data_IF_971620471388
#
_entry.id   IF_971620471388
#
_cell.length_a   1.000
_cell.length_b   1.000
_cell.length_c   1.000
_cell.angle_alpha   90.00
_cell.angle_beta   90.00
_cell.angle_gamma   90.00
#
_symmetry.space_group_name_H-M   'P 1'
#
loop_
_entity.id
_entity.type
_entity.pdbx_description
1 polymer ?
#
# COMPACT_ATOMS: atom_id res chain seq x y z
N UNK A 1 11.60 -19.12 12.18
CA UNK A 1 10.39 -19.84 11.94
C UNK A 1 8.71 -19.43 12.12
N UNK A 2 9.07 -18.26 12.87
CA UNK A 2 7.60 -18.47 13.05
C UNK A 2 6.74 -17.79 12.16
N UNK A 3 7.35 -17.14 11.30
CA UNK A 3 7.11 -16.63 9.80
C UNK A 3 6.46 -17.36 8.88
N UNK A 4 7.41 -18.50 8.68
CA UNK A 4 6.81 -19.37 7.76
C UNK A 4 6.08 -20.24 8.39
N UNK A 5 5.99 -20.88 9.53
CA UNK A 5 4.60 -21.77 10.17
C UNK A 5 3.37 -20.80 10.29
N UNK A 6 3.30 -19.74 10.24
CA UNK A 6 2.30 -18.81 9.77
C UNK A 6 2.34 -19.06 8.60
N UNK A 7 2.39 -18.38 7.30
CA UNK A 7 2.37 -18.44 5.88
C UNK A 7 1.91 -19.88 5.49
N UNK A 8 2.86 -21.20 6.08
CA UNK A 8 2.61 -22.74 5.89
C UNK A 8 1.21 -23.05 6.19
N UNK A 9 0.86 -22.59 7.37
CA UNK A 9 -0.82 -22.65 8.08
C UNK A 9 -1.64 -22.23 7.17
N UNK A 10 -1.70 -20.65 6.89
CA UNK A 10 -2.16 -20.37 6.22
C UNK A 10 -2.69 -20.70 4.87
N UNK A 11 -1.41 -21.53 4.23
CA UNK A 11 -1.68 -22.23 3.02
C UNK A 11 -2.31 -23.53 3.45
N UNK A 12 -2.00 -24.26 4.04
CA UNK A 12 -2.54 -25.19 4.35
C UNK A 12 -4.29 -25.41 4.68
N UNK A 13 -4.40 -24.24 6.02
CA UNK A 13 -5.33 -24.46 5.68
C UNK A 13 -6.85 -23.45 4.87
N UNK A 14 -6.20 -23.27 3.29
CA UNK A 14 -6.91 -22.39 2.45
C UNK A 14 -6.72 -23.87 1.32
N UNK A 15 -6.13 -24.89 1.43
CA UNK A 15 -5.79 -25.82 0.62
C UNK A 15 -7.24 -26.64 -0.01
N UNK A 16 -8.05 -26.71 0.70
CA UNK A 16 -9.63 -27.18 0.67
C UNK A 16 -10.58 -26.55 -0.16
N UNK A 17 -10.00 -25.16 -0.30
CA UNK A 17 -10.38 -23.83 -1.64
C UNK A 17 -9.85 -24.14 -2.67
N UNK A 18 -9.07 -25.10 -2.81
CA UNK A 18 -8.14 -25.26 -4.15
C UNK A 18 -9.10 -25.93 -5.05
N UNK A 19 -9.85 -25.36 -5.90
CA UNK A 19 -10.89 -26.24 -7.25
C UNK A 19 -10.35 -27.90 -7.77
N UNK A 20 -8.54 -27.61 -7.88
CA UNK A 20 -7.90 -28.56 -7.80
C UNK A 20 -6.72 -28.59 -8.34
N UNK A 21 -5.71 -29.78 -8.41
CA UNK A 21 -4.53 -29.96 -8.68
C UNK A 21 -3.62 -28.77 -9.35
N UNK A 22 -4.06 -28.23 -10.90
CA UNK A 22 -3.64 -26.92 -11.40
C UNK A 22 -3.39 -25.93 -10.03
N UNK A 23 -4.17 -25.69 -9.68
CA UNK A 23 -4.52 -24.34 -9.24
C UNK A 23 -3.18 -24.50 -8.01
N UNK A 24 -3.08 -25.44 -7.58
CA UNK A 24 -1.81 -25.82 -6.16
C UNK A 24 -0.50 -26.00 -6.73
N UNK A 25 -1.20 -26.60 -8.36
CA UNK A 25 0.78 -26.60 -8.88
C UNK A 25 0.92 -24.77 -9.26
N UNK A 26 0.16 -24.40 -9.53
CA UNK A 26 -0.10 -22.96 -10.53
C UNK A 26 0.66 -22.00 -9.06
N UNK A 27 0.24 -22.32 -7.48
CA UNK A 27 0.55 -21.28 -7.15
C UNK A 27 2.13 -21.53 -6.10
N UNK A 28 2.50 -22.58 -6.02
CA UNK A 28 3.65 -23.67 -5.21
C UNK A 28 5.05 -22.84 -6.07
N UNK A 29 5.35 -22.31 -7.00
CA UNK A 29 6.29 -21.41 -7.43
C UNK A 29 6.41 -20.09 -6.90
N UNK A 30 5.42 -19.36 -6.38
CA UNK A 30 5.11 -18.10 -5.77
C UNK A 30 4.84 -18.31 -4.32
N UNK A 31 4.67 -19.71 -3.98
CA UNK A 31 4.71 -19.85 -2.52
C UNK A 31 6.11 -19.56 -1.93
N UNK A 32 6.97 -20.82 -2.77
CA UNK A 32 8.33 -21.02 -2.60
C UNK A 32 9.43 -20.01 -2.65
N UNK A 33 9.09 -19.00 -3.69
CA UNK A 33 9.79 -17.61 -3.73
C UNK A 33 9.03 -16.62 -2.60
N UNK A 34 8.51 -16.91 -1.81
CA UNK A 34 7.66 -16.25 -0.47
C UNK A 34 8.64 -16.77 0.32
N UNK A 35 8.48 -18.40 0.66
CA UNK A 35 9.22 -18.97 1.97
C UNK A 35 10.84 -18.78 1.70
N UNK A 36 11.27 -18.30 0.58
CA UNK A 36 12.78 -18.31 0.38
C UNK A 36 13.09 -16.28 0.97
N UNK A 37 11.96 -15.85 0.45
CA UNK A 37 11.98 -14.33 0.78
C UNK A 37 12.35 -14.23 2.45
N UNK A 38 11.39 -15.21 3.06
CA UNK A 38 11.02 -14.77 4.28
C UNK A 38 12.17 -15.59 4.85
N UNK A 39 12.74 -16.56 4.43
CA UNK A 39 13.70 -17.47 5.59
C UNK A 39 15.26 -16.77 5.62
N UNK A 40 15.31 -15.63 4.48
CA UNK A 40 16.38 -14.51 5.05
C UNK A 40 15.88 -13.79 5.66
N UNK A 41 14.63 -13.55 6.43
CA UNK A 41 14.64 -12.53 7.64
C UNK A 41 15.30 -12.86 9.01
N UNK A 42 15.82 -12.51 9.73
CA UNK A 42 16.53 -12.66 10.87
C UNK A 42 15.97 -12.16 11.87
N UNK A 43 15.68 -10.55 11.91
CA UNK A 43 15.24 -10.20 13.15
C UNK A 43 13.46 -10.58 13.80
N UNK A 44 14.02 -10.43 14.91
CA UNK A 44 12.19 -10.68 15.55
C UNK A 44 11.28 -10.09 15.43
N UNK A 45 11.78 -8.49 15.15
CA UNK A 45 10.63 -7.54 15.01
C UNK A 45 10.18 -7.42 13.64
N UNK A 46 8.73 -6.97 13.22
CA UNK A 46 8.26 -6.71 11.85
C UNK A 46 9.55 -5.51 11.15
N UNK A 47 9.97 -6.22 9.89
CA UNK A 47 10.66 -5.35 9.05
C UNK A 47 9.77 -5.05 7.96
N UNK A 48 10.06 -3.96 6.72
CA UNK A 48 9.57 -3.55 5.42
C UNK A 48 9.05 -5.43 4.62
N UNK A 49 10.39 -6.08 4.78
CA UNK A 49 10.20 -7.32 4.20
C UNK A 49 9.08 -8.39 4.65
N UNK A 50 8.95 -8.33 5.90
CA UNK A 50 7.52 -8.82 6.46
C UNK A 50 6.41 -8.67 5.72
N UNK A 51 5.83 -7.10 5.34
CA UNK A 51 5.14 -7.05 4.80
C UNK A 51 4.99 -7.05 3.02
N UNK A 52 6.44 -6.87 2.47
CA UNK A 52 6.33 -7.32 1.11
C UNK A 52 5.99 -8.55 0.91
N UNK A 53 6.69 -9.96 1.60
CA UNK A 53 6.84 -11.34 1.46
C UNK A 53 4.54 -11.71 1.64
N UNK A 54 4.72 -11.02 2.66
CA UNK A 54 3.16 -11.25 2.91
C UNK A 54 2.15 -10.77 2.16
N UNK A 55 1.99 -9.94 1.60
CA UNK A 55 1.34 -9.18 0.49
C UNK A 55 1.32 -9.96 -0.29
N UNK A 56 2.74 -10.36 -1.33
CA UNK A 56 2.80 -11.44 -2.71
C UNK A 56 2.32 -12.77 -1.79
N UNK A 57 1.94 -12.97 -0.56
CA UNK A 57 1.30 -14.44 -0.49
C UNK A 57 0.06 -14.07 -0.70
N UNK A 58 -0.47 -13.39 0.25
CA UNK A 58 -2.14 -12.66 -0.09
C UNK A 58 -2.61 -13.07 -1.53
N UNK A 59 -1.43 -11.86 -2.23
CA UNK A 59 -2.59 -11.78 -3.59
C UNK A 59 -1.91 -12.49 -4.56
N UNK A 60 -1.24 -13.28 -4.42
CA UNK A 60 -0.50 -14.12 -5.48
C UNK A 60 -0.53 -15.70 -5.44
N UNK A 61 -0.81 -16.16 -3.92
CA UNK A 61 -0.64 -17.75 -3.91
C UNK A 61 -2.20 -17.96 -2.62
N UNK A 62 -2.81 -17.14 -1.73
CA UNK A 62 -3.97 -17.32 -1.41
C UNK A 62 -5.27 -16.95 -2.40
N UNK A 63 -4.64 -15.95 -2.95
CA UNK A 63 -5.93 -15.37 -3.60
C UNK A 63 -6.35 -16.45 -5.24
N UNK A 64 -5.50 -16.45 -5.56
CA UNK A 64 -5.75 -17.72 -6.47
C UNK A 64 -6.30 -18.75 -6.27
N UNK A 65 -5.55 -19.37 -5.27
CA UNK A 65 -6.23 -20.81 -4.82
C UNK A 65 -7.92 -20.64 -4.09
N UNK A 66 -8.22 -19.23 -3.83
CA UNK A 66 -9.56 -19.18 -3.75
C UNK A 66 -10.74 -19.37 -4.16
N UNK A 67 -9.77 -18.37 -5.40
CA UNK A 67 -10.56 -17.63 -6.47
C UNK A 67 -10.73 -18.40 -7.96
N UNK A 68 -9.97 -19.18 -8.45
CA UNK A 68 -9.86 -20.02 -9.57
C UNK A 68 -10.94 -21.05 -8.91
N UNK A 69 -12.00 -21.18 -10.01
CA UNK A 69 -12.86 -22.37 -10.19
C UNK A 69 -12.75 -23.16 -11.19
N UNK A 70 -12.44 -24.18 -12.02
CA UNK A 70 -12.17 -24.75 -13.22
C UNK A 70 -11.37 -23.80 -14.08
N UNK A 71 -11.92 -23.30 -15.33
CA UNK A 71 -11.78 -22.78 -16.36
C UNK A 71 -12.17 -20.92 -15.83
N UNK A 72 -13.05 -20.52 -14.70
CA UNK A 72 -13.50 -19.48 -14.62
C UNK A 72 -12.94 -18.96 -13.02
N UNK A 73 -12.74 -17.81 -13.22
CA UNK A 73 -11.97 -17.00 -12.18
C UNK A 73 -13.13 -15.62 -11.62
N UNK A 74 -13.53 -15.44 -11.12
CA UNK A 74 -14.31 -14.44 -9.72
C UNK A 74 -14.62 -15.06 -8.92
N UNK A 75 -14.31 -14.32 -7.83
CA UNK A 75 -14.96 -14.28 -6.03
C UNK A 75 -16.53 -13.64 -6.24
N UNK A 76 -17.24 -13.95 -4.91
CA UNK A 76 -18.61 -13.42 -4.74
C UNK A 76 -19.30 -12.22 -5.10
N UNK A 77 -17.57 -11.65 -5.75
CA UNK A 77 -18.71 -9.83 -6.24
C UNK A 77 -18.59 -9.75 -7.45
N UNK A 78 -18.08 -11.10 -8.47
CA UNK A 78 -17.92 -11.22 -9.52
C UNK A 78 -19.38 -11.02 -10.56
N UNK A 79 -20.16 -10.03 -11.58
CA UNK A 79 -21.68 -10.38 -11.74
C UNK A 79 -21.76 -11.82 -13.07
N UNK A 80 -20.58 -11.84 -13.87
CA UNK A 80 -20.59 -12.69 -14.81
C UNK A 80 -19.03 -13.53 -14.45
N UNK A 81 -19.04 -14.29 -14.84
CA UNK A 81 -17.61 -15.24 -15.51
C UNK A 81 -16.98 -15.38 -16.39
N UNK A 82 -15.60 -14.99 -16.35
CA UNK A 82 -14.71 -15.37 -17.67
C UNK A 82 -14.57 -16.77 -17.57
N UNK A 83 -14.68 -17.66 -18.94
CA UNK A 83 -13.57 -18.85 -18.90
C UNK A 83 -11.76 -18.30 -19.14
N UNK A 84 -10.82 -18.12 -18.54
CA UNK A 84 -9.94 -18.39 -19.13
C UNK A 84 -8.95 -19.92 -19.40
N UNK A 85 -8.21 -19.79 -20.44
CA UNK A 85 -7.52 -20.97 -21.07
C UNK A 85 -6.60 -21.34 -19.54
N UNK A 86 -5.83 -22.42 -19.68
CA UNK A 86 -4.72 -22.61 -18.57
C UNK A 86 -3.42 -22.16 -18.83
N UNK A 87 -2.92 -21.61 -19.59
CA UNK A 87 -1.67 -21.07 -20.16
C UNK A 87 -1.91 -19.87 -20.00
N UNK A 88 -2.92 -18.80 -19.32
CA UNK A 88 -3.33 -17.46 -19.36
C UNK A 88 -2.83 -17.43 -18.19
N UNK A 89 -3.39 -18.56 -16.96
CA UNK A 89 -3.04 -18.45 -15.78
C UNK A 89 -1.73 -18.16 -15.48
N UNK A 90 -0.94 -19.38 -16.09
CA UNK A 90 0.22 -20.15 -15.93
C UNK A 90 1.35 -18.74 -16.54
N UNK A 91 0.99 -17.82 -17.61
CA UNK A 91 1.96 -16.73 -18.10
C UNK A 91 1.74 -15.28 -17.42
N UNK A 92 0.39 -15.18 -16.27
CA UNK A 92 0.12 -14.31 -15.67
C UNK A 92 1.10 -14.66 -14.70
N UNK A 93 1.13 -16.27 -13.69
CA UNK A 93 1.60 -16.31 -12.45
C UNK A 93 3.45 -16.39 -12.98
N UNK A 94 3.72 -16.55 -14.22
CA UNK A 94 5.54 -16.52 -14.57
C UNK A 94 5.12 -14.75 -14.82
N UNK A 95 4.72 -14.15 -15.25
CA UNK A 95 5.23 -12.44 -15.09
C UNK A 95 5.11 -11.66 -13.47
N UNK A 96 4.34 -12.54 -12.51
CA UNK A 96 4.45 -11.97 -10.98
C UNK A 96 5.63 -12.60 -10.52
N UNK A 97 5.89 -13.90 -11.04
CA UNK A 97 7.41 -14.76 -10.54
C UNK A 97 8.63 -13.66 -11.13
N UNK A 98 8.41 -13.75 -12.29
CA UNK A 98 9.65 -12.87 -12.77
C UNK A 98 9.83 -11.34 -12.46
N UNK A 99 8.75 -10.91 -12.03
CA UNK A 99 8.67 -9.80 -11.57
C UNK A 99 9.79 -9.69 -10.03
N UNK A 100 9.31 -10.72 -9.40
CA UNK A 100 9.44 -10.29 -7.61
C UNK A 100 10.85 -11.34 -7.54
N UNK A 101 11.05 -12.28 -8.55
CA UNK A 101 12.53 -12.89 -8.65
C UNK A 101 14.00 -11.90 -7.91
N UNK A 102 13.92 -10.50 -8.42
CA UNK A 102 14.95 -10.29 -7.98
C UNK A 102 14.89 -9.32 -6.71
N UNK A 103 13.86 -9.56 -6.05
CA UNK A 103 13.68 -9.46 -4.51
C UNK A 103 14.13 -9.89 -3.91
N UNK A 104 14.15 -11.67 -3.75
CA UNK A 104 15.35 -11.93 -3.20
C UNK A 104 16.57 -11.70 -3.11
N UNK A 105 17.42 -10.53 -3.78
CA UNK A 105 18.45 -10.23 -3.74
C UNK A 105 18.40 -9.13 -2.38
N UNK A 106 17.07 -8.44 -2.53
CA UNK A 106 17.48 -7.06 -2.06
C UNK A 106 17.15 -7.97 -0.16
N UNK A 107 18.30 -7.21 0.83
CA UNK A 107 18.04 -7.24 2.37
C UNK A 107 16.44 -6.07 2.32
N UNK A 108 15.69 -6.56 2.85
CA UNK A 108 14.83 -5.81 3.13
C UNK A 108 14.60 -5.52 4.67
N UNK A 109 15.61 -5.75 5.68
CA UNK A 109 16.20 -5.91 7.09
C UNK A 109 16.96 -4.86 7.05
N UNK A 110 15.90 -3.76 8.28
CA UNK A 110 17.31 -2.41 8.08
C UNK A 110 18.26 -3.17 9.53
N UNK A 111 19.65 -2.77 9.73
CA UNK A 111 20.09 -2.92 10.40
C UNK A 111 19.92 -1.82 11.31
N UNK A 112 19.48 -2.21 12.98
CA UNK A 112 19.34 -1.10 13.76
C UNK A 112 21.02 -0.60 14.13
N UNK A 113 21.75 0.41 13.48
CA UNK A 113 22.84 1.26 14.18
C UNK A 113 22.49 2.00 14.95
N UNK A 114 23.18 2.02 15.94
CA UNK A 114 23.02 3.09 16.86
C UNK A 114 23.22 4.38 16.42
N UNK A 115 22.04 5.29 15.61
CA UNK A 115 22.47 6.51 14.96
C UNK A 115 22.14 7.33 16.23
N UNK A 116 23.45 8.58 15.97
CA UNK A 116 23.86 9.74 16.15
C UNK A 116 22.12 10.40 16.46
N UNK A 117 21.75 10.84 17.79
CA UNK A 117 20.48 11.11 17.78
C UNK A 117 19.98 11.90 16.75
N UNK A 118 18.97 11.85 15.71
CA UNK A 118 18.12 12.77 14.85
C UNK A 118 17.62 13.71 15.79
N UNK A 119 17.71 14.69 15.42
CA UNK A 119 17.08 15.82 15.99
C UNK A 119 15.16 15.84 15.42
N UNK A 120 14.36 16.19 16.35
CA UNK A 120 12.78 16.32 16.13
C UNK A 120 12.41 17.77 15.40
N UNK A 121 11.77 17.87 14.57
CA UNK A 121 10.87 19.31 14.27
C UNK A 121 10.32 19.67 15.91
N UNK A 122 10.40 21.15 16.00
CA UNK A 122 9.78 21.67 17.12
C UNK A 122 7.84 21.85 17.08
N UNK A 123 7.64 21.16 18.37
CA UNK A 123 5.91 20.21 18.04
C UNK A 123 5.32 21.33 17.55
N UNK A 124 5.24 22.96 17.52
CA UNK A 124 4.92 24.22 17.17
C UNK A 124 4.82 23.77 16.05
N UNK A 125 5.91 24.41 15.32
CA UNK A 125 5.95 24.16 13.73
C UNK A 125 5.32 22.62 12.50
N UNK A 126 5.78 21.41 14.23
CA UNK A 126 4.75 20.37 13.37
C UNK A 126 3.33 20.67 13.16
N UNK A 127 2.61 21.13 14.49
CA UNK A 127 1.21 21.56 14.24
C UNK A 127 0.85 22.56 14.02
N UNK A 128 1.83 23.62 13.79
CA UNK A 128 1.20 24.73 12.00
C UNK A 128 1.15 24.03 10.87
N UNK A 129 2.33 23.22 10.52
CA UNK A 129 2.32 22.84 9.35
C UNK A 129 0.96 21.80 9.36
N UNK A 130 1.16 20.91 9.90
CA UNK A 130 -0.61 20.02 10.05
C UNK A 130 -1.64 20.65 9.95
N UNK A 131 -2.12 21.50 10.85
CA UNK A 131 -3.47 22.67 10.55
C UNK A 131 -3.37 23.14 9.09
N UNK A 132 -1.93 23.86 8.73
CA UNK A 132 -1.86 24.47 7.37
C UNK A 132 -2.18 23.70 6.20
N UNK A 133 -2.08 22.41 6.09
CA UNK A 133 -2.14 20.84 5.58
C UNK A 133 -3.32 20.93 5.24
N UNK A 134 -3.93 20.82 6.57
CA UNK A 134 -5.27 20.00 6.48
C UNK A 134 -6.61 21.46 6.19
N UNK A 135 -6.13 22.70 6.21
CA UNK A 135 -6.54 23.80 5.37
C UNK A 135 -6.56 23.62 4.47
N UNK A 136 -5.66 23.48 3.95
CA UNK A 136 -5.40 23.56 2.22
C UNK A 136 -5.98 22.11 1.51
N UNK A 137 -5.67 20.84 1.93
CA UNK A 137 -6.32 19.80 1.47
C UNK A 137 -7.95 19.60 1.75
N UNK A 138 -9.00 20.78 2.74
CA UNK A 138 -10.23 20.85 3.17
C UNK A 138 -10.50 21.77 1.67
N UNK A 139 -9.89 22.84 1.43
CA UNK A 139 -10.06 23.57 0.50
C UNK A 139 -9.73 22.75 -0.73
N UNK A 140 -8.78 22.04 -1.13
CA UNK A 140 -8.31 21.60 -2.64
C UNK A 140 -9.43 20.05 -2.69
N UNK A 141 -10.42 19.69 -1.99
CA UNK A 141 -11.87 18.53 -2.18
C UNK A 141 -12.43 19.07 -2.21
N UNK A 142 -12.58 20.67 -2.16
CA UNK A 142 -14.32 21.29 -2.11
C UNK A 142 -14.70 21.40 -1.15
N UNK A 143 -14.13 21.75 0.07
CA UNK A 143 -14.90 21.86 1.48
C UNK A 143 -15.43 20.88 2.13
N UNK A 144 -15.74 21.12 3.55
CA UNK A 144 -15.97 19.90 4.76
C UNK A 144 -17.22 19.47 4.52
N UNK A 145 -18.28 19.78 3.43
CA UNK A 145 -19.32 19.24 3.24
C UNK A 145 -19.55 17.70 2.16
N UNK A 146 -18.10 17.95 1.14
CA UNK A 146 -17.55 16.93 0.33
C UNK A 146 -16.60 15.79 0.95
N UNK A 147 -16.06 15.97 2.36
CA UNK A 147 -14.91 15.50 2.73
C UNK A 147 -15.98 14.22 3.70
N UNK A 148 -16.98 14.81 4.30
CA UNK A 148 -17.78 14.04 4.86
C UNK A 148 -19.06 13.51 4.31
N UNK A 149 -19.42 13.68 3.07
CA UNK A 149 -20.25 12.78 2.07
C UNK A 149 -19.98 11.14 2.04
N UNK A 150 -20.47 10.93 1.84
CA UNK A 150 -20.20 9.34 1.81
C UNK A 150 -19.61 9.30 -0.08
N UNK A 151 -19.03 7.63 -0.23
CA UNK A 151 -17.71 7.53 -1.40
C UNK A 151 -18.94 7.71 -2.44
N UNK A 152 -19.93 7.29 -2.50
CA UNK A 152 -20.64 7.48 -3.70
C UNK A 152 -21.15 8.30 -4.08
N UNK A 153 -21.27 9.33 -3.02
CA UNK A 153 -21.42 11.23 -3.12
C UNK A 153 -20.38 11.97 -4.15
N UNK A 154 -19.22 11.21 -3.79
CA UNK A 154 -17.78 12.16 -4.38
C UNK A 154 -17.50 11.88 -5.38
N UNK A 155 -17.90 13.03 -6.71
CA UNK A 155 -17.11 12.94 -8.00
C UNK A 155 -15.79 12.77 -7.93
N UNK A 156 -15.31 11.47 -8.96
CA UNK A 156 -13.72 11.49 -8.72
C UNK A 156 -13.07 12.22 -9.95
N UNK A 157 -13.97 13.25 -10.68
CA UNK A 157 -13.42 13.95 -12.21
C UNK A 157 -12.88 14.96 -11.04
N UNK A 158 -12.89 15.38 -9.98
CA UNK A 158 -12.35 16.91 -9.14
C UNK A 158 -11.08 16.43 -8.54
N UNK A 159 -10.84 15.44 -8.39
CA UNK A 159 -9.57 14.61 -7.62
C UNK A 159 -7.93 15.47 -7.85
N UNK A 160 -7.89 16.96 -7.35
CA UNK A 160 -6.88 17.28 -7.43
C UNK A 160 -5.59 17.20 -6.88
N UNK A 161 -4.31 16.97 -7.67
CA UNK A 161 -3.08 16.19 -7.38
C UNK A 161 -2.61 16.93 -6.20
N UNK A 162 -2.86 17.69 -5.86
CA UNK A 162 -2.38 18.87 -4.69
C UNK A 162 -2.27 18.59 -3.70
N UNK A 163 -3.93 18.20 -3.96
CA UNK A 163 -4.61 17.22 -2.14
C UNK A 163 -3.72 16.06 -1.81
N UNK A 164 -3.08 15.65 -2.46
CA UNK A 164 -2.33 14.52 -1.85
C UNK A 164 -1.27 14.91 -1.05
N UNK A 165 -0.41 15.56 -1.98
CA UNK A 165 0.76 16.81 -0.93
C UNK A 165 0.35 17.06 0.10
N UNK A 166 -1.14 17.79 0.16
CA UNK A 166 -1.70 18.11 1.55
C UNK A 166 -1.52 17.17 2.36
N UNK A 167 -2.58 16.20 1.95
CA UNK A 167 -2.59 14.67 2.89
C UNK A 167 -1.20 14.33 3.16
N UNK A 168 -0.31 14.01 2.02
CA UNK A 168 1.20 13.51 2.32
C UNK A 168 1.86 14.09 3.64
N UNK A 169 1.67 15.56 3.69
CA UNK A 169 2.35 16.23 5.10
C UNK A 169 1.68 16.28 5.89
N UNK A 170 0.33 16.61 5.94
CA UNK A 170 -0.56 15.90 7.16
C UNK A 170 -0.27 14.72 7.61
N UNK A 171 -0.28 13.53 7.03
CA UNK A 171 0.33 12.21 7.45
C UNK A 171 1.35 12.33 8.10
N UNK A 172 2.64 12.50 7.50
CA UNK A 172 4.22 12.94 8.16
C UNK A 172 3.83 13.71 9.39
N UNK A 173 3.42 15.05 9.64
CA UNK A 173 3.10 15.70 10.47
C UNK A 173 2.66 15.11 11.64
N UNK A 174 1.46 14.07 11.42
CA UNK A 174 0.93 13.67 12.43
C UNK A 174 2.15 12.26 13.09
N UNK A 175 2.73 11.66 12.13
CA UNK A 175 3.30 10.75 12.15
C UNK A 175 4.32 10.97 13.28
N UNK A 176 5.46 12.08 12.74
CA UNK A 176 6.45 12.93 14.06
C UNK A 176 6.09 13.48 15.02
N UNK A 177 4.32 13.34 15.48
CA UNK A 177 3.78 14.46 16.17
C UNK A 177 3.65 12.72 17.23
N UNK A 178 3.10 11.57 16.55
CA UNK A 178 3.28 10.24 17.30
C UNK A 178 4.68 10.13 17.64
N UNK A 179 5.75 10.22 17.43
CA UNK A 179 7.09 10.18 17.89
C UNK A 179 7.48 10.97 18.86
N UNK A 180 7.14 12.19 18.87
CA UNK A 180 7.02 13.34 20.49
C UNK A 180 6.17 12.69 21.02
N UNK A 181 5.02 12.31 21.02
CA UNK A 181 4.56 12.00 22.39
C UNK A 181 5.11 10.35 22.85
N UNK A 182 5.78 9.77 22.37
CA UNK A 182 6.66 8.82 22.71
C UNK A 182 7.57 9.27 23.64
N UNK A 183 8.32 9.84 23.10
CA UNK A 183 9.76 10.51 23.45
C UNK A 183 9.67 11.64 24.83
N UNK A 184 7.90 12.32 24.84
CA UNK A 184 8.22 13.04 26.26
C UNK A 184 6.79 12.52 26.72
N UNK A 185 6.32 11.35 26.91
CA UNK A 185 4.83 11.12 27.79
C UNK A 185 4.53 11.70 28.51
N UNK A 186 5.00 12.52 29.26
CA UNK A 186 4.86 13.32 30.28
C UNK A 186 4.48 14.78 30.30
N UNK A 187 4.57 14.98 29.32
CA UNK A 187 3.97 16.36 28.83
C UNK A 187 2.42 16.31 27.91
N UNK A 188 1.34 17.44 29.05
CA UNK A 188 0.42 17.29 28.44
C UNK A 188 0.22 17.93 26.68
N UNK A 189 1.60 18.24 26.09
CA UNK A 189 1.23 19.18 24.97
C UNK A 189 1.69 18.45 23.73
N UNK A 190 2.35 17.47 24.30
CA UNK A 190 2.33 16.64 22.55
C UNK A 190 1.13 15.80 23.05
N UNK A 191 0.75 15.55 23.79
CA UNK A 191 -1.06 14.61 23.94
C UNK A 191 -2.39 15.39 23.39
N UNK A 192 -2.15 16.80 23.39
CA UNK A 192 -2.81 17.63 23.18
C UNK A 192 -2.67 17.45 21.72
N UNK A 193 -1.32 18.27 20.81
CA UNK A 193 -0.99 18.17 20.11
C UNK A 193 -1.48 17.10 19.15
N UNK A 194 -1.01 15.73 19.92
CA UNK A 194 -1.79 14.17 19.09
C UNK A 194 -2.89 14.17 18.77
N UNK A 195 -3.97 14.49 19.86
CA UNK A 195 -5.11 14.20 19.47
C UNK A 195 -6.09 15.24 18.68
N UNK A 196 -5.03 16.59 18.59
CA UNK A 196 -5.72 17.35 17.57
C UNK A 196 -5.16 16.97 16.42
N UNK A 197 -3.92 16.37 15.82
CA UNK A 197 -3.66 16.22 14.17
C UNK A 197 -4.56 14.61 14.11
N UNK A 198 -4.74 13.97 15.33
CA UNK A 198 -5.49 12.75 14.83
C UNK A 198 -7.04 12.99 14.32
N UNK A 199 -8.03 14.19 15.17
CA UNK A 199 -8.68 14.64 14.78
C UNK A 199 -9.23 15.26 13.34
N UNK A 200 -7.95 15.87 13.22
CA UNK A 200 -7.80 16.44 11.62
C UNK A 200 -7.65 15.39 10.72
N UNK A 201 -6.79 14.52 11.03
CA UNK A 201 -6.64 13.46 10.09
C UNK A 201 -7.74 12.54 9.56
N UNK A 202 -8.50 11.69 11.08
CA UNK A 202 -9.86 11.58 10.83
C UNK A 202 -10.87 12.41 10.36
N UNK A 203 -11.30 13.47 10.11
CA UNK A 203 -11.39 14.37 9.31
C UNK A 203 -11.16 14.11 7.53
N UNK A 204 -10.25 14.46 7.55
CA UNK A 204 -9.33 14.00 6.16
C UNK A 204 -9.66 12.95 5.52
N UNK A 205 -9.40 11.53 6.15
CA UNK A 205 -9.22 10.47 5.98
C UNK A 205 -10.01 9.41 6.46
N UNK A 206 -11.26 9.63 6.61
CA UNK A 206 -12.24 8.97 7.56
C UNK A 206 -12.66 7.74 7.43
N UNK A 207 -12.20 6.81 8.41
CA UNK A 207 -12.66 5.37 8.11
C UNK A 207 -13.72 4.81 7.20
N UNK A 208 -14.59 5.83 7.83
CA UNK A 208 -16.15 5.31 6.70
C UNK A 208 -16.43 5.81 5.62
N UNK A 209 -15.61 6.85 4.83
CA UNK A 209 -15.46 7.45 3.53
C UNK A 209 -14.77 7.21 2.61
N UNK A 210 -13.33 6.57 3.38
CA UNK A 210 -11.98 6.49 2.32
C UNK A 210 -12.08 4.99 2.14
N UNK A 211 -11.15 4.86 0.64
CA UNK A 211 -11.03 3.76 0.01
C UNK A 211 -10.36 3.09 1.34
N UNK A 212 -9.81 1.74 1.64
CA UNK A 212 -9.41 1.00 2.75
C UNK A 212 -7.48 1.24 2.57
N UNK A 213 -7.73 1.27 1.24
CA UNK A 213 -6.30 1.58 0.95
C UNK A 213 -5.76 2.58 1.32
N UNK A 214 -6.43 3.82 0.94
CA UNK A 214 -5.62 5.04 1.57
C UNK A 214 -5.67 5.37 2.76
N UNK A 215 -6.62 4.39 3.91
CA UNK A 215 -6.93 4.26 4.99
C UNK A 215 -5.60 3.77 5.52
N UNK A 216 -5.09 2.58 4.73
CA UNK A 216 -3.77 1.93 5.56
C UNK A 216 -1.95 3.00 4.71
N UNK A 217 -2.07 3.80 3.90
CA UNK A 217 -1.46 4.42 3.14
C UNK A 217 -1.20 5.38 4.17
N UNK A 218 -2.01 6.32 4.80
CA UNK A 218 -2.16 7.43 5.75
C UNK A 218 -2.35 7.23 7.03
N UNK A 219 -2.72 6.32 7.34
CA UNK A 219 -2.77 6.22 9.19
C UNK A 219 -1.32 4.84 9.13
N UNK A 220 -1.02 4.37 8.55
CA UNK A 220 -0.37 3.13 8.84
C UNK A 220 0.71 3.63 9.38
N UNK A 221 1.82 4.61 8.53
CA UNK A 221 2.59 5.11 9.38
C UNK A 221 2.11 5.63 10.74
N UNK A 222 1.05 6.52 11.11
CA UNK A 222 1.38 7.33 12.07
C UNK A 222 1.06 5.97 13.31
N UNK A 223 0.36 4.77 12.75
CA UNK A 223 0.28 3.58 13.78
C UNK A 223 1.23 2.95 14.48
N UNK A 224 2.37 2.72 13.55
CA UNK A 224 3.79 2.66 13.12
C UNK A 224 4.78 3.51 13.98
N UNK A 225 4.26 4.73 13.90
CA UNK A 225 5.46 5.61 14.57
C UNK A 225 4.50 5.54 16.14
N UNK A 226 3.51 5.28 16.21
CA UNK A 226 2.83 5.30 17.81
C UNK A 226 3.51 3.90 18.71
N UNK A 227 3.41 2.61 17.50
CA UNK A 227 4.30 1.85 18.56
C UNK A 227 5.50 1.42 18.47
N UNK A 228 6.32 2.41 17.78
CA UNK A 228 7.96 2.84 17.50
C UNK A 228 8.41 1.69 16.75
N UNK A 229 7.66 1.01 15.54
CA UNK A 229 8.51 0.26 14.64
C UNK A 229 9.12 -1.26 15.43
N UNK A 230 8.63 -1.22 16.92
CA UNK A 230 8.80 -2.32 17.06
C UNK A 230 8.25 -3.54 17.36
N UNK A 231 6.86 -3.84 16.53
CA UNK A 231 6.68 -4.91 16.77
C UNK A 231 7.01 -6.32 16.59
N UNK A 232 6.48 -7.55 17.09
CA UNK A 232 7.65 -8.59 17.20
C UNK A 232 6.91 -9.16 16.17
N UNK A 233 7.32 -10.06 15.22
CA UNK A 233 6.93 -10.71 13.97
C UNK A 233 5.20 -11.30 14.08
N UNK A 234 5.64 -11.97 15.15
CA UNK A 234 4.20 -13.13 15.48
C UNK A 234 2.91 -12.39 15.77
N UNK A 235 2.77 -10.94 16.05
CA UNK A 235 1.93 -10.18 15.98
C UNK A 235 1.46 -9.32 15.36
N UNK A 236 2.60 -8.68 14.47
CA UNK A 236 2.16 -8.52 12.96
C UNK A 236 1.10 -9.74 12.16
N UNK A 237 1.62 -10.74 12.28
CA UNK A 237 0.83 -11.65 11.44
C UNK A 237 -0.19 -12.32 12.03
N UNK A 238 -0.46 -12.12 13.11
CA UNK A 238 -1.81 -12.23 14.09
C UNK A 238 -2.40 -11.12 13.78
N UNK A 239 -2.24 -9.93 13.78
CA UNK A 239 -3.28 -8.81 13.66
C UNK A 239 -3.58 -8.83 11.86
N UNK A 240 -2.70 -9.18 11.20
CA UNK A 240 -2.58 -9.18 9.68
C UNK A 240 -3.69 -10.14 9.11
N UNK A 241 -3.74 -11.37 10.07
CA UNK A 241 -4.68 -12.47 9.80
C UNK A 241 -6.71 -12.02 10.00
N UNK A 242 -5.97 -11.44 11.40
CA UNK A 242 -7.24 -10.23 12.44
C UNK A 242 -8.02 -9.61 10.96
N UNK A 243 -7.08 -8.35 10.52
CA UNK A 243 -7.39 -7.52 9.55
C UNK A 243 -7.90 -8.02 8.35
N UNK A 244 -7.36 -8.97 8.18
CA UNK A 244 -8.12 -9.78 6.83
C UNK A 244 -9.16 -10.29 7.07
N UNK A 245 -9.47 -10.87 7.70
CA UNK A 245 -10.66 -11.86 7.89
C UNK A 245 -11.72 -11.07 8.86
N UNK A 246 -11.48 -9.92 9.71
CA UNK A 246 -12.73 -9.21 10.17
C UNK A 246 -12.46 -8.11 10.09
N UNK A 247 -11.44 -6.96 9.79
CA UNK A 247 -11.53 -5.80 9.48
C UNK A 247 -11.75 -5.43 7.89
N UNK A 248 -11.23 -6.33 7.28
CA UNK A 248 -11.47 -5.63 5.87
C UNK A 248 -12.91 -5.84 5.48
N UNK A 249 -13.56 -7.13 5.72
CA UNK A 249 -15.39 -7.18 5.40
C UNK A 249 -15.72 -6.03 5.88
N UNK A 250 -15.55 -6.03 7.06
CA UNK A 250 -15.99 -4.85 8.03
C UNK A 250 -16.65 -3.09 7.31
N UNK A 251 -14.83 -2.96 7.12
CA UNK A 251 -14.54 -1.71 6.40
C UNK A 251 -14.94 -1.84 4.90
N UNK A 252 -15.61 -2.73 4.37
CA UNK A 252 -16.06 -3.10 3.12
C UNK A 252 -17.13 -2.97 3.23
N UNK A 253 -17.89 -3.25 3.84
CA UNK A 253 -19.17 -2.55 4.03
C UNK A 253 -19.75 -1.33 4.60
N UNK A 254 -18.95 -0.89 5.64
CA UNK A 254 -19.23 0.50 6.21
C UNK A 254 -18.38 2.05 5.34
N UNK A 255 -17.22 1.35 4.26
CA UNK A 255 -16.54 2.38 3.40
C UNK A 255 -17.26 2.84 2.39
N UNK A 256 -18.87 1.50 2.04
CA UNK A 256 -19.39 1.91 1.09
C UNK A 256 -20.91 2.55 0.86
N UNK A 257 -21.22 2.31 2.26
CA UNK A 257 -22.68 2.76 2.80
C UNK A 257 -22.39 3.83 3.80
N UNK A 258 -21.48 4.25 4.35
CA UNK A 258 -21.10 5.04 5.53
C UNK A 258 -21.79 4.97 6.83
N UNK A 259 -22.63 5.25 7.24
CA UNK A 259 -23.42 5.09 8.94
C UNK A 259 -24.12 4.33 8.83
N UNK A 260 -24.77 4.52 7.66
CA UNK A 260 -26.16 3.51 7.09
C UNK A 260 -25.38 2.08 6.68
N UNK A 261 -24.37 1.71 6.28
CA UNK A 261 -23.74 0.52 6.29
C UNK A 261 -23.36 -0.54 7.52
N UNK A 262 -23.62 0.48 9.07
CA UNK A 262 -23.26 -0.32 10.07
C UNK A 262 -24.72 -1.54 9.89
N UNK A 263 -26.05 -1.37 9.91
CA UNK A 263 -27.04 -1.81 9.84
C UNK A 263 -26.57 -3.38 9.15
N UNK A 264 -26.07 -2.99 7.81
CA UNK A 264 -25.63 -4.34 7.09
C UNK A 264 -24.52 -5.20 7.53
N UNK A 265 -24.39 -5.03 8.71
CA UNK A 265 -23.05 -5.67 8.98
C UNK A 265 -23.33 -7.04 10.17
N UNK A 266 -24.49 -7.25 10.14
CA UNK A 266 -25.55 -8.26 11.03
C UNK A 266 -25.58 -9.49 9.52
N UNK A 267 -25.65 -8.55 8.37
CA UNK A 267 -26.05 -9.66 7.48
C UNK A 267 -24.12 -10.18 6.57
N UNK A 268 -23.26 -9.98 7.88
CA UNK A 268 -21.95 -10.55 6.91
C UNK A 268 -21.77 -11.81 7.78
N UNK A 269 -21.87 -13.17 6.57
CA UNK A 269 -21.99 -14.19 7.07
C UNK A 269 -20.15 -14.52 7.38
N UNK A 270 -19.53 -14.17 8.67
CA UNK A 270 -18.40 -14.45 8.64
C UNK A 270 -18.47 -15.68 8.78
N UNK A 271 -19.00 -16.76 8.85
CA UNK A 271 -18.20 -18.31 9.09
C UNK A 271 -18.44 -19.24 7.80
N UNK A 272 -19.11 -18.50 6.66
CA UNK A 272 -19.07 -18.70 5.62
C UNK A 272 -18.09 -18.14 4.37
N UNK A 273 -17.18 -16.87 5.00
CA UNK A 273 -16.23 -16.55 4.18
C UNK A 273 -15.26 -15.87 5.26
N UNK A 274 -15.25 -16.55 6.47
CA UNK A 274 -13.90 -16.47 7.10
C UNK A 274 -12.50 -16.67 6.26
N UNK A 275 -12.49 -17.74 5.53
CA UNK A 275 -11.16 -17.79 4.82
C UNK A 275 -10.99 -17.19 3.49
N UNK A 276 -11.98 -16.67 3.00
CA UNK A 276 -12.30 -16.03 1.59
C UNK A 276 -11.71 -14.34 1.20
N UNK A 277 -10.69 -14.25 1.29
CA UNK A 277 -10.08 -12.98 1.22
C UNK A 277 -10.58 -11.75 0.47
N UNK A 278 -11.89 -11.41 0.82
CA UNK A 278 -12.31 -10.42 0.01
C UNK A 278 -11.80 -9.26 -0.94
N UNK A 279 -12.40 -9.08 -1.93
CA UNK A 279 -11.70 -7.82 -3.08
C UNK A 279 -10.16 -8.19 -2.92
N UNK A 280 -10.12 -9.08 -3.33
CA UNK A 280 -8.63 -9.46 -4.07
C UNK A 280 -8.56 -9.72 -5.14
N UNK A 281 -8.18 -8.70 -6.47
CA UNK A 281 -8.75 -9.00 -7.43
C UNK A 281 -7.62 -8.59 -8.63
N UNK A 282 -6.65 -8.78 -8.02
CA UNK A 282 -5.16 -8.62 -8.97
C UNK A 282 -4.86 -9.31 -9.47
N UNK A 283 -4.66 -10.55 -8.99
CA UNK A 283 -4.17 -11.93 -9.91
C UNK A 283 -5.68 -12.37 -11.24
N UNK A 284 -7.00 -12.17 -11.08
CA UNK A 284 -8.08 -12.08 -12.25
C UNK A 284 -7.48 -10.87 -13.13
N UNK A 285 -7.26 -9.78 -12.53
CA UNK A 285 -6.98 -8.61 -13.83
C UNK A 285 -5.57 -8.95 -14.41
N UNK A 286 -4.49 -9.69 -14.12
CA UNK A 286 -2.92 -10.10 -14.59
C UNK A 286 -3.55 -11.14 -15.46
N UNK A 287 -4.52 -12.12 -15.08
CA UNK A 287 -4.80 -13.15 -16.07
C UNK A 287 -5.84 -12.31 -17.57
N UNK A 288 -6.53 -11.39 -16.93
CA UNK A 288 -7.02 -10.52 -18.54
C UNK A 288 -6.23 -10.00 -19.16
N UNK A 289 -5.02 -9.45 -18.20
CA UNK A 289 -4.06 -8.71 -18.99
C UNK A 289 -3.54 -9.05 -20.44
N UNK A 290 -2.98 -10.54 -19.80
CA UNK A 290 -2.70 -12.00 -20.71
C UNK A 290 -3.33 -12.30 -21.65
N UNK A 291 -4.79 -12.04 -21.80
CA UNK A 291 -6.06 -12.38 -22.73
C UNK A 291 -5.72 -10.86 -23.77
N UNK A 292 -5.60 -10.30 -22.94
CA UNK A 292 -5.56 -8.75 -23.56
C UNK A 292 -4.74 -8.65 -24.79
N UNK A 293 -3.45 -9.00 -24.19
CA UNK A 293 -2.37 -9.10 -25.22
C UNK A 293 -1.69 -9.61 -26.14
N UNK A 294 -2.93 -10.74 -25.98
CA UNK A 294 -3.17 -11.95 -27.26
C UNK A 294 -3.97 -10.99 -28.91
N UNK A 295 -4.43 -10.02 -28.42
CA UNK A 295 -4.95 -9.40 -29.75
C UNK A 295 -4.48 -7.85 -29.70
N UNK A 296 -3.76 -7.64 -28.84
CA UNK A 296 -3.14 -6.18 -29.04
C UNK A 296 -1.43 -6.49 -29.10
N UNK A 297 -0.52 -5.60 -30.13
CA UNK A 297 0.39 -5.36 -29.95
C UNK A 297 1.12 -4.52 -28.64
N UNK A 298 2.20 -4.74 -28.66
CA UNK A 298 3.04 -4.08 -27.29
C UNK A 298 2.92 -2.58 -27.14
N UNK A 299 3.16 -2.11 -26.23
CA UNK A 299 2.51 -0.57 -26.09
C UNK A 299 3.42 0.14 -25.66
N UNK A 300 4.65 -0.56 -26.44
CA UNK A 300 5.86 0.37 -26.36
C UNK A 300 6.52 1.21 -25.63
N UNK A 301 6.17 1.50 -23.76
CA UNK A 301 6.35 2.20 -22.86
C UNK A 301 5.29 3.30 -22.56
N UNK A 302 4.07 3.43 -23.05
CA UNK A 302 2.97 3.76 -23.15
C UNK A 302 2.42 3.71 -21.71
N UNK A 303 2.41 2.25 -21.00
CA UNK A 303 2.21 2.40 -19.78
C UNK A 303 2.97 2.89 -18.57
N UNK A 304 4.54 2.59 -18.61
CA UNK A 304 5.26 2.87 -18.02
C UNK A 304 5.38 4.32 -18.19
N UNK A 305 5.07 5.29 -19.17
CA UNK A 305 4.69 6.50 -18.58
C UNK A 305 3.89 7.26 -18.31
N UNK A 306 2.74 6.74 -18.52
CA UNK A 306 1.54 7.08 -17.10
C UNK A 306 2.05 6.67 -15.89
N UNK A 307 2.44 5.25 -15.78
CA UNK A 307 3.16 5.59 -14.42
C UNK A 307 3.83 6.17 -13.81
N UNK A 308 4.95 7.05 -14.44
CA UNK A 308 5.88 7.53 -14.09
C UNK A 308 5.31 8.88 -14.23
N UNK A 309 4.90 9.51 -14.75
CA UNK A 309 4.38 10.77 -15.51
C UNK A 309 2.89 11.05 -14.98
N UNK A 310 2.35 10.14 -13.72
CA UNK A 310 1.40 10.48 -13.34
C UNK A 310 0.89 11.32 -12.43
N UNK A 311 2.19 12.56 -11.96
CA UNK A 311 1.92 13.57 -11.33
C UNK A 311 1.54 14.52 -12.18
N UNK A 312 1.74 14.59 -13.88
CA UNK A 312 1.55 15.82 -15.31
C UNK A 312 -0.08 15.59 -15.19
N UNK A 313 -0.84 16.60 -14.39
CA UNK A 313 -2.16 16.68 -15.25
C UNK A 313 -2.57 16.64 -16.78
N UNK A 314 -3.82 15.97 -17.05
CA UNK A 314 -4.22 16.42 -18.14
C UNK A 314 -4.58 17.67 -19.10
N UNK A 315 -4.38 18.30 -18.09
CA UNK A 315 -4.40 19.89 -18.44
C UNK A 315 -3.54 20.36 -19.42
N UNK A 316 -2.07 20.03 -18.64
CA UNK A 316 -0.90 20.03 -19.71
C UNK A 316 -0.81 18.87 -21.05
N UNK A 317 -1.39 17.69 -20.24
CA UNK A 317 -1.18 17.10 -21.44
C UNK A 317 -2.42 15.92 -21.95
N UNK A 318 -2.83 16.60 -22.72
CA UNK A 318 -4.28 15.87 -22.82
C UNK A 318 -4.18 14.32 -23.25
N UNK A 319 -3.27 14.23 -24.11
CA UNK A 319 -2.99 13.04 -24.76
C UNK A 319 -2.14 11.59 -23.76
N UNK A 320 -1.94 12.05 -22.75
CA UNK A 320 -1.55 11.59 -21.63
C UNK A 320 -1.68 9.80 -21.65
N UNK A 321 -1.41 8.98 -22.15
CA UNK A 321 -1.24 7.59 -22.02
C UNK A 321 -1.88 7.34 -20.60
N UNK A 322 -2.93 6.07 -20.96
CA UNK A 322 -3.54 5.72 -19.83
C UNK A 322 -2.95 4.25 -19.56
N UNK A 323 -2.95 4.75 -18.03
CA UNK A 323 -2.14 3.23 -17.11
C UNK A 323 -3.11 1.95 -17.47
N UNK A 324 -2.33 0.71 -17.65
CA UNK A 324 -3.03 -0.53 -18.25
C UNK A 324 -4.16 -0.86 -17.08
N UNK A 325 -3.74 -0.92 -15.97
CA UNK A 325 -5.23 -1.24 -15.37
C UNK A 325 -6.20 -0.39 -14.97
N UNK A 326 -6.30 0.63 -16.38
CA UNK A 326 -7.65 1.40 -16.64
C UNK A 326 -8.05 0.76 -18.19
N UNK A 327 -7.60 0.53 -18.47
CA UNK A 327 -7.89 -0.66 -19.85
C UNK A 327 -8.23 -1.86 -19.44
N UNK A 328 -7.51 -2.24 -18.41
CA UNK A 328 -8.54 -3.86 -18.08
C UNK A 328 -9.39 -3.66 -17.29
N UNK A 329 -9.88 -2.59 -16.16
CA UNK A 329 -10.76 -2.45 -15.14
C UNK A 329 -12.03 -1.92 -16.40
N UNK A 330 -11.56 -0.95 -17.42
CA UNK A 330 -12.84 -0.67 -18.28
C UNK A 330 -13.45 -1.67 -19.65
N UNK A 331 -12.22 -2.53 -20.14
CA UNK A 331 -12.95 -3.67 -20.03
C UNK A 331 -13.86 -4.62 -19.73
N UNK A 332 -13.19 -5.23 -18.51
CA UNK A 332 -13.95 -6.20 -17.48
C UNK A 332 -15.20 -5.75 -16.62
N UNK A 333 -15.18 -4.25 -16.60
CA UNK A 333 -16.79 -3.23 -16.35
C UNK A 333 -17.52 -3.53 -17.20
N UNK A 334 -17.25 -2.58 -18.37
CA UNK A 334 -18.17 -3.42 -19.95
C UNK A 334 -18.61 -4.51 -19.71
N UNK A 335 -17.86 -5.14 -19.11
CA UNK A 335 -18.28 -7.02 -19.34
C UNK A 335 -19.11 -7.54 -19.13
N UNK A 336 -19.59 -6.44 -17.64
CA UNK A 336 -20.00 -6.66 -16.39
C UNK A 336 -19.32 -7.83 -15.18
N UNK A 337 -18.20 -8.01 -15.44
CA UNK A 337 -17.25 -8.79 -14.13
C UNK A 337 -17.34 -7.91 -13.07
N UNK A 338 -17.05 -6.31 -13.23
CA UNK A 338 -16.90 -5.86 -11.59
C UNK A 338 -17.73 -4.69 -11.66
N UNK A 339 -18.06 -4.26 -10.27
CA UNK A 339 -19.17 -3.30 -10.50
C UNK A 339 -18.24 -1.89 -10.96
N UNK A 340 -17.21 -1.83 -11.00
CA UNK A 340 -16.51 -0.85 -10.70
C UNK A 340 -15.28 -0.89 -12.03
N UNK A 341 -14.71 0.09 -12.97
CA UNK A 341 -12.98 -0.07 -13.33
C UNK A 341 -11.83 0.32 -12.75
N UNK A 342 -11.99 0.73 -11.39
CA UNK A 342 -10.86 0.85 -10.60
C UNK A 342 -10.58 -0.15 -9.80
N UNK A 343 -9.54 -1.34 -10.54
CA UNK A 343 -9.60 -2.66 -10.43
C UNK A 343 -7.81 -2.51 -9.75
N UNK A 344 -7.81 -3.32 -9.20
CA UNK A 344 -6.25 -3.40 -8.69
C UNK A 344 -5.62 -4.25 -10.00
N UNK A 345 -4.56 -3.52 -10.42
CA UNK A 345 -3.47 -4.26 -11.31
C UNK A 345 -2.13 -3.77 -10.87
N UNK A 346 -1.13 -5.12 -11.42
CA UNK A 346 0.12 -5.24 -10.46
C UNK A 346 1.24 -4.36 -11.58
N UNK A 347 2.07 -3.65 -11.20
CA UNK A 347 3.01 -3.29 -11.75
C UNK A 347 3.78 -4.47 -12.98
N UNK A 348 3.67 -5.27 -12.78
CA UNK A 348 4.40 -6.16 -13.54
C UNK A 348 3.97 -6.18 -15.07
N UNK A 349 2.02 -6.11 -14.92
CA UNK A 349 1.39 -6.21 -15.75
C UNK A 349 1.71 -4.79 -16.50
N UNK A 350 1.64 -3.98 -16.02
CA UNK A 350 1.94 -2.57 -16.97
C UNK A 350 3.42 -2.82 -17.88
N UNK A 351 4.17 -3.41 -17.24
CA UNK A 351 5.78 -3.63 -17.84
C UNK A 351 5.62 -4.54 -19.03
N UNK A 352 5.16 -5.70 -19.16
CA UNK A 352 4.61 -6.67 -19.79
C UNK A 352 3.61 -6.29 -20.86
N UNK A 353 2.32 -5.46 -20.86
CA UNK A 353 1.84 -4.63 -22.54
C UNK A 353 2.70 -3.72 -22.97
N UNK A 354 3.57 -2.94 -21.78
CA UNK A 354 4.84 -2.41 -22.81
C UNK A 354 5.69 -3.04 -23.57
N UNK A 355 6.43 -4.07 -22.65
CA UNK A 355 7.11 -4.87 -23.46
C UNK A 355 8.00 -6.64 -23.25
N UNK A 356 6.70 -7.11 -22.77
CA UNK A 356 6.34 -8.68 -22.99
C UNK A 356 7.28 -8.64 -21.26
N UNK A 357 7.77 -10.11 -21.54
CA UNK A 357 8.47 -10.71 -20.11
C UNK A 357 9.99 -9.95 -20.26
N UNK A 358 10.39 -9.67 -20.97
CA UNK A 358 11.76 -8.25 -21.10
C UNK A 358 11.12 -6.81 -20.05
N UNK A 359 10.50 -6.38 -20.29
CA UNK A 359 9.76 -5.55 -19.46
C UNK A 359 9.73 -5.61 -18.03
N UNK A 360 9.27 -7.08 -18.07
CA UNK A 360 8.96 -7.54 -16.57
C UNK A 360 9.93 -7.58 -15.37
N UNK A 361 11.18 -8.19 -16.24
CA UNK A 361 12.92 -8.91 -15.98
C UNK A 361 13.27 -7.68 -15.15
N UNK A 362 13.47 -6.37 -16.30
CA UNK A 362 14.06 -5.15 -16.21
C UNK A 362 13.16 -4.32 -15.07
N UNK A 363 12.08 -4.24 -15.45
CA UNK A 363 11.68 -3.35 -14.17
C UNK A 363 11.02 -3.60 -12.79
N UNK A 364 11.09 -5.07 -12.77
CA UNK A 364 10.96 -6.09 -11.68
C UNK A 364 12.52 -5.90 -10.65
N UNK A 365 13.76 -5.87 -11.45
CA UNK A 365 15.08 -5.72 -11.13
C UNK A 365 15.41 -3.63 -10.53
N UNK A 366 14.92 -3.06 -11.62
CA UNK A 366 14.77 -2.10 -10.87
C UNK A 366 14.07 -1.61 -9.67
N UNK A 367 13.18 -1.62 -10.11
CA UNK A 367 11.97 -1.96 -8.26
C UNK A 367 12.31 -2.31 -7.03
N UNK A 368 13.51 -3.53 -7.51
CA UNK A 368 14.16 -4.06 -6.52
C UNK A 368 15.27 -3.50 -6.31
N UNK A 369 15.92 -2.91 -6.97
CA UNK A 369 17.39 -2.02 -6.31
C UNK A 369 16.31 -0.52 -5.81
N UNK A 370 15.66 0.01 -6.38
CA UNK A 370 14.97 1.34 -5.28
C UNK A 370 14.50 1.26 -4.41
N UNK A 371 14.19 -0.14 -4.33
CA UNK A 371 13.45 -0.63 -2.52
C UNK A 371 14.87 -0.88 -1.25
N UNK A 372 15.76 -1.97 -2.35
CA UNK A 372 17.24 -1.75 -1.66
C UNK A 372 17.63 -0.23 -1.44
N UNK A 373 17.74 0.55 -1.82
CA UNK A 373 17.81 2.28 -1.60
C UNK A 373 17.22 2.51 -0.38
N UNK A 374 15.85 2.72 -1.18
CA UNK A 374 14.66 3.35 0.37
C UNK A 374 14.85 2.18 1.59
N UNK A 375 15.43 1.27 1.32
CA UNK A 375 15.59 0.31 2.97
C UNK A 375 16.70 1.21 3.52
N UNK A 376 17.86 1.31 2.71
CA UNK A 376 19.16 1.84 3.22
C UNK A 376 19.09 2.83 3.52
N UNK A 377 18.18 3.98 3.09
CA UNK A 377 18.35 5.33 3.51
C UNK A 377 17.98 5.77 5.09
N UNK A 378 19.28 6.60 5.13
CA UNK A 378 18.57 7.34 6.71
C UNK A 378 18.35 8.50 6.58
N UNK A 379 17.74 9.22 5.51
CA UNK A 379 16.77 10.24 5.31
C UNK A 379 15.29 9.39 5.96
N UNK A 380 14.66 10.47 6.60
CA UNK A 380 13.73 10.21 7.23
C UNK A 380 14.13 9.71 8.32
N UNK A 381 15.01 9.65 9.37
CA UNK A 381 15.17 9.28 10.84
C UNK A 381 14.97 10.46 11.79
N UNK A 382 13.84 10.13 12.72
CA UNK A 382 13.43 11.41 13.73
C UNK A 382 13.86 10.60 15.06
N UNK A 383 14.75 11.14 16.10
CA UNK A 383 14.80 10.51 17.52
C UNK A 383 14.89 8.61 17.17
N UNK A 384 15.64 8.15 16.32
CA UNK A 384 15.97 6.65 15.99
C UNK A 384 14.80 6.54 15.16
N UNK A 385 13.65 6.89 14.90
CA UNK A 385 12.68 6.30 14.48
C UNK A 385 12.62 6.10 12.73
N UNK A 386 12.81 4.87 12.27
CA UNK A 386 12.77 5.17 10.62
C UNK A 386 11.25 5.56 9.79
N UNK A 387 11.12 6.76 9.39
CA UNK A 387 9.64 7.36 9.55
C UNK A 387 9.45 6.46 7.79
N UNK A 388 10.68 7.07 6.99
CA UNK A 388 10.60 6.05 5.76
C UNK A 388 10.29 4.99 5.67
N UNK A 389 10.85 4.03 6.52
CA UNK A 389 10.21 2.63 6.43
C UNK A 389 8.70 2.36 6.73
N UNK A 390 8.33 3.71 7.86
CA UNK A 390 6.79 3.64 8.16
C UNK A 390 6.34 3.85 6.85
N UNK A 391 6.19 4.57 6.01
CA UNK A 391 5.65 5.01 4.93
C UNK A 391 5.80 4.01 3.59
N UNK A 392 6.91 3.54 3.91
CA UNK A 392 7.22 2.11 2.70
C UNK A 392 6.46 1.41 3.08
N UNK A 393 6.50 0.52 4.46
CA UNK A 393 6.18 -0.74 4.75
C UNK A 393 4.41 -0.41 4.81
N UNK A 394 4.04 0.68 5.15
CA UNK A 394 2.18 1.22 5.55
C UNK A 394 1.68 1.02 3.19
N UNK A 395 2.49 1.51 2.26
CA UNK A 395 1.90 1.97 0.89
C UNK A 395 2.18 0.27 0.38
N UNK A 396 3.30 -0.61 0.78
CA UNK A 396 3.59 -1.45 -0.03
C UNK A 396 2.04 -2.27 -0.23
N UNK A 397 1.05 -2.59 0.41
CA UNK A 397 0.43 -3.97 0.26
C UNK A 397 -0.73 -2.77 -1.24
N UNK A 398 -0.56 -1.89 -1.38
CA UNK A 398 -1.07 -1.19 -2.81
C UNK A 398 -0.66 -0.96 -3.79
N UNK A 399 0.93 -1.02 -3.35
CA UNK A 399 1.83 -0.32 -4.64
C UNK A 399 2.06 -1.63 -5.44
N UNK A 400 2.16 -2.91 -4.73
CA UNK A 400 1.99 -4.38 -4.89
C UNK A 400 0.68 -4.90 -6.01
N UNK A 401 -0.32 -3.82 -5.23
CA UNK A 401 -1.61 -5.04 -6.12
C UNK A 401 -2.17 -3.71 -6.71
N UNK A 402 -2.61 -2.47 -6.49
CA UNK A 402 -3.44 -1.34 -6.74
C UNK A 402 -2.92 -0.85 -7.87
N UNK A 403 -3.47 0.03 -8.54
CA UNK A 403 -3.21 0.52 -10.17
C UNK A 403 -2.60 1.98 -8.97
N UNK A 404 -1.12 1.47 -9.78
CA UNK A 404 0.26 2.53 -9.20
C UNK A 404 -0.22 3.33 -9.57
N UNK A 405 -1.15 4.24 -9.77
CA UNK A 405 -1.57 5.59 -10.39
C UNK A 405 -2.41 6.08 -9.41
N UNK A 406 -3.23 5.33 -8.62
CA UNK A 406 -4.20 5.63 -7.26
C UNK A 406 -3.16 6.31 -5.97
N UNK A 407 -2.35 5.62 -5.47
CA UNK A 407 -1.13 5.40 -4.30
C UNK A 407 -0.03 6.60 -4.52
N UNK A 408 0.82 5.73 -5.91
CA UNK A 408 1.82 6.51 -5.91
C UNK A 408 2.24 8.05 -5.90
N UNK A 409 0.66 8.90 -5.76
CA UNK A 409 0.89 10.12 -5.95
C UNK A 409 1.03 10.50 -4.44
N UNK A 410 0.20 9.58 -3.60
CA UNK A 410 0.58 10.04 -2.19
C UNK A 410 1.66 9.47 -1.44
N UNK A 411 2.10 8.45 -1.86
CA UNK A 411 3.30 8.07 -1.40
C UNK A 411 4.37 8.68 -1.76
N UNK A 412 4.63 9.21 -2.65
CA UNK A 412 5.66 10.38 -3.39
C UNK A 412 5.61 11.69 -2.29
N UNK A 413 3.85 12.00 -2.62
CA UNK A 413 4.14 13.25 -1.36
C UNK A 413 4.26 13.17 0.15
N UNK A 414 4.30 11.76 0.21
CA UNK A 414 4.73 11.63 1.72
C UNK A 414 6.25 11.66 1.66
N UNK A 415 6.89 10.97 0.75
CA UNK A 415 8.25 10.71 0.75
C UNK A 415 9.10 12.05 0.54
N UNK A 416 8.33 12.97 -0.21
CA UNK A 416 8.93 14.41 -0.47
C UNK A 416 8.70 14.65 0.67
N UNK A 417 7.56 15.03 2.12
CA UNK A 417 7.49 15.75 3.17
C UNK A 417 8.60 15.21 4.21
N UNK A 418 8.51 13.85 4.16
CA UNK A 418 9.43 13.10 5.05
C UNK A 418 11.47 13.73 4.63
N UNK A 419 11.61 13.92 3.06
CA UNK A 419 12.67 14.44 2.62
C UNK A 419 13.06 15.72 3.27
N UNK A 420 11.88 16.56 2.87
CA UNK A 420 12.13 17.86 3.55
C UNK A 420 12.20 18.46 5.37
N UNK A 421 11.44 17.62 5.75
CA UNK A 421 11.55 17.27 7.24
C UNK A 421 12.66 17.03 7.55
N UNK A 422 13.31 16.36 7.29
CA UNK A 422 14.35 15.59 7.59
C UNK A 422 15.49 16.57 7.06
N UNK A 423 15.67 17.48 6.17
CA UNK A 423 16.47 18.35 5.67
C UNK A 423 16.21 20.08 7.06
N UNK A 424 15.16 20.38 7.43
CA UNK A 424 14.62 21.20 8.37
C UNK A 424 14.63 20.60 9.89
N UNK A 425 14.62 19.42 10.22
CA UNK A 425 15.50 19.09 11.38
C UNK A 425 16.78 18.70 11.71
N UNK A 426 17.90 18.91 10.60
CA UNK A 426 19.30 18.58 10.49
C UNK A 426 19.76 20.26 10.61
N UNK A 427 19.52 21.23 10.05
CA UNK A 427 19.55 22.60 9.98
C UNK A 427 19.66 23.17 11.70
N UNK A 428 18.19 22.85 12.07
CA UNK A 428 18.29 22.77 13.85
C UNK A 428 19.21 22.28 14.55
N UNK A 429 19.45 21.49 14.30
CA UNK A 429 20.63 20.42 15.27
C UNK A 429 22.19 21.15 14.93
N UNK A 430 22.28 21.31 14.13
CA UNK A 430 23.58 22.13 13.59
C UNK A 430 24.22 23.55 14.39
N UNK A 431 23.09 24.35 14.79
CA UNK A 431 23.09 25.44 15.39
C UNK A 431 23.08 25.25 16.65
N UNK A 432 22.65 24.43 17.06
CA UNK A 432 22.27 23.69 18.76
C UNK A 432 23.76 23.59 19.00
N UNK A 433 24.37 22.69 18.38
CA UNK A 433 25.57 22.20 19.15
C UNK A 433 26.91 23.41 18.33
N UNK A 434 26.96 23.72 17.76
CA UNK A 434 28.00 25.33 17.61
C UNK A 434 27.82 26.41 18.78
N UNK A 435 26.41 26.66 18.56
CA UNK A 435 26.08 27.08 20.08
C UNK A 435 26.76 26.79 21.56
N UNK A 436 26.59 25.71 21.98
CA UNK A 436 27.28 24.75 22.94
C UNK A 436 28.63 25.31 22.69
N UNK A 437 29.23 24.89 21.95
CA UNK A 437 30.79 24.78 21.75
C UNK A 437 30.96 26.18 22.06
N UNK A 438 30.45 26.88 21.40
CA UNK A 438 30.67 28.61 21.11
C UNK A 438 30.66 29.12 22.94
N UNK A 439 29.89 27.95 23.65
CA UNK A 439 30.08 28.82 24.70
C UNK A 439 30.69 28.27 25.89
N UNK A 440 31.20 26.95 25.25
CA UNK A 440 32.54 26.09 26.28
C UNK A 440 34.14 26.34 26.05
N UNK A 441 33.74 27.22 24.61
CA UNK A 441 35.34 28.25 24.60
C UNK A 441 34.94 29.52 25.49
#
# INVERSE_FOLDING_TARGET
>A
MIRLCAVLLLYLLNLPFADGLFVVLLTLPMLLLVLAGMVRMGSPAVQIGDVFWFCLFVFFVLSPLQRMHGAMIGGTTAITFYAYEPYEYVEAMLIVFLFCLPFLAVRMEREIRPVAWAGLPSLTALVFFNVAAFSLFVMSEGGFERLLSSRLEQDPAEAFIASMLFLGVQSITACLISIHLRTFPSRLAPLGAFVLVLCLLAISRNPFNAPRFMLLAVWGPVLLALVGGRIAAWKFYATAVIALTVLFPVLSVTTRLGLEGVAGISEISFAGNFFDVPAVDVFDTAVHAVRYMQVHEHMWGAKSVAVLLFFVPRVFWPEKPIVGGLDIGNELFAAGMYGTPNLSFFLGCDLFMDFGFVGVVLGGTFVAALLQKGVKTDVGLFAGQPVTQFVIASSLPILLRGPVGAVLPLFCCQMFAVVALSFLARSHYSLSTDAREAHAL
#
